data_IF_651510724541
#
_entry.id   IF_651510724541
#
_cell.length_a   1.000
_cell.length_b   1.000
_cell.length_c   1.000
_cell.angle_alpha   90.00
_cell.angle_beta   90.00
_cell.angle_gamma   90.00
#
_symmetry.space_group_name_H-M   'P 1'
#
loop_
_entity.id
_entity.type
_entity.pdbx_description
1 polymer ?
#
# COMPACT_ATOMS: atom_id res chain seq x y z
N UNK A 1 -64.35 5.66 48.77
CA UNK A 1 -65.24 6.35 48.01
C UNK A 1 -63.69 7.04 46.79
N UNK A 2 -64.06 6.42 45.74
CA UNK A 2 -64.73 5.54 44.72
C UNK A 2 -63.99 5.37 43.72
N UNK A 3 -64.00 4.14 43.39
CA UNK A 3 -63.51 3.62 42.23
C UNK A 3 -64.06 4.67 40.79
N UNK A 4 -63.44 4.75 39.62
CA UNK A 4 -63.81 4.18 38.65
C UNK A 4 -62.68 4.11 37.35
N UNK A 5 -63.15 3.03 36.59
CA UNK A 5 -62.41 2.38 35.87
C UNK A 5 -62.35 3.19 34.45
N UNK A 6 -61.13 3.75 33.47
CA UNK A 6 -61.39 2.94 31.86
C UNK A 6 -59.64 3.43 31.41
N UNK A 7 -59.80 2.17 31.04
CA UNK A 7 -59.46 1.56 29.68
C UNK A 7 -57.89 2.60 28.67
N UNK A 8 -57.56 0.89 28.09
CA UNK A 8 -56.03 0.96 27.19
C UNK A 8 -55.79 2.15 26.44
N UNK A 9 -54.67 2.78 26.22
CA UNK A 9 -54.16 3.02 24.77
C UNK A 9 -52.42 2.48 24.86
N UNK A 10 -52.49 1.49 24.56
CA UNK A 10 -51.13 0.88 23.91
C UNK A 10 -49.98 1.76 22.64
N UNK A 11 -49.35 2.56 23.49
CA UNK A 11 -49.06 3.55 22.21
C UNK A 11 -47.34 2.61 21.78
N UNK A 12 -47.19 1.56 21.25
CA UNK A 12 -46.11 1.29 20.31
C UNK A 12 -45.09 2.51 20.10
N UNK A 13 -44.41 2.88 20.49
CA UNK A 13 -43.24 3.74 20.21
C UNK A 13 -42.73 3.06 18.93
N UNK A 14 -42.76 3.48 17.39
CA UNK A 14 -42.49 2.91 16.59
C UNK A 14 -40.97 3.48 16.59
N UNK A 15 -39.92 2.11 16.24
CA UNK A 15 -38.82 2.70 16.31
C UNK A 15 -38.07 2.81 15.06
N UNK A 16 -37.92 4.37 14.90
CA UNK A 16 -37.29 5.19 14.01
C UNK A 16 -36.57 4.21 13.12
N UNK A 17 -36.49 4.15 11.48
CA UNK A 17 -36.00 3.66 10.97
C UNK A 17 -34.39 4.25 10.80
N UNK A 18 -33.38 3.22 11.51
CA UNK A 18 -31.86 3.50 11.57
C UNK A 18 -31.82 4.23 9.91
N UNK A 19 -31.24 5.98 9.64
CA UNK A 19 -31.15 6.25 8.70
C UNK A 19 -30.08 4.80 7.94
N UNK A 20 -31.02 5.14 7.10
CA UNK A 20 -29.74 3.29 5.79
C UNK A 20 -28.56 3.83 6.12
N UNK A 21 -27.65 3.10 6.48
CA UNK A 21 -26.41 3.77 5.78
C UNK A 21 -25.99 3.72 4.62
N UNK A 22 -25.14 5.20 3.76
CA UNK A 22 -25.24 5.46 2.77
C UNK A 22 -24.05 4.51 1.95
N UNK A 23 -24.54 3.54 1.14
CA UNK A 23 -23.56 2.96 0.37
C UNK A 23 -22.32 3.77 -0.32
N UNK A 24 -21.14 2.23 -0.64
CA UNK A 24 -19.82 3.33 -0.80
C UNK A 24 -20.11 4.12 -2.20
N UNK A 25 -20.87 3.46 -3.04
CA UNK A 25 -21.30 4.72 -4.29
C UNK A 25 -21.81 5.72 -4.23
N UNK A 26 -23.26 5.42 -3.20
CA UNK A 26 -23.38 7.08 -2.75
C UNK A 26 -22.35 7.79 -2.17
N UNK A 27 -21.57 7.61 -1.69
CA UNK A 27 -20.32 8.14 -0.54
C UNK A 27 -19.48 8.60 -1.64
N UNK A 28 -19.19 7.88 -2.78
CA UNK A 28 -18.31 7.82 -3.53
C UNK A 28 -18.56 9.14 -4.17
N UNK A 29 -19.80 9.11 -5.00
CA UNK A 29 -20.53 10.65 -6.06
C UNK A 29 -20.57 11.92 -5.10
N UNK A 30 -21.13 11.51 -3.54
CA UNK A 30 -21.17 13.02 -2.82
C UNK A 30 -20.06 13.29 -2.60
N UNK A 31 -18.45 12.54 -2.30
CA UNK A 31 -17.26 13.22 -2.25
C UNK A 31 -16.65 14.18 -3.29
N UNK A 32 -17.06 13.02 -4.36
CA UNK A 32 -16.64 13.36 -5.83
C UNK A 32 -17.26 15.13 -6.49
N UNK A 33 -18.74 14.95 -6.11
CA UNK A 33 -19.63 16.11 -5.98
C UNK A 33 -18.94 17.35 -5.26
N UNK A 34 -18.40 17.26 -4.23
CA UNK A 34 -17.66 17.88 -3.08
C UNK A 34 -16.47 18.75 -3.65
N UNK A 35 -15.52 17.31 -4.09
CA UNK A 35 -14.29 17.93 -4.61
C UNK A 35 -14.47 18.83 -6.19
N UNK A 36 -15.30 18.42 -7.10
CA UNK A 36 -15.81 19.62 -8.33
C UNK A 36 -16.40 21.27 -7.70
N UNK A 37 -17.03 20.64 -6.77
CA UNK A 37 -17.64 22.28 -6.08
C UNK A 37 -15.90 23.26 -5.56
N UNK A 38 -15.16 22.22 -4.81
CA UNK A 38 -13.95 23.43 -4.64
C UNK A 38 -12.88 23.54 -5.59
N UNK A 39 -12.70 22.58 -6.85
CA UNK A 39 -12.28 23.13 -7.60
C UNK A 39 -12.80 24.47 -8.39
N UNK A 40 -14.12 24.42 -8.35
CA UNK A 40 -14.82 25.62 -9.05
C UNK A 40 -14.79 27.07 -8.02
N UNK A 41 -15.01 26.87 -7.27
CA UNK A 41 -15.03 27.55 -6.12
C UNK A 41 -13.46 28.37 -5.78
N UNK A 42 -12.30 27.51 -6.07
CA UNK A 42 -10.92 28.25 -6.05
C UNK A 42 -10.41 28.41 -7.45
N UNK A 43 -11.20 28.27 -8.22
CA UNK A 43 -10.73 28.99 -10.09
C UNK A 43 -11.69 29.91 -9.90
N UNK A 44 -12.34 30.38 -9.17
CA UNK A 44 -13.78 31.57 -9.15
C UNK A 44 -12.87 32.34 -8.43
N UNK A 45 -11.93 32.29 -7.60
CA UNK A 45 -11.35 33.19 -6.60
C UNK A 45 -9.63 33.20 -7.29
N UNK A 46 -9.11 32.83 -8.52
CA UNK A 46 -8.40 33.26 -9.52
C UNK A 46 -7.25 32.03 -9.73
N UNK A 47 -7.09 31.03 -8.68
CA UNK A 47 -6.45 29.74 -8.47
C UNK A 47 -6.28 29.19 -10.05
N UNK A 48 -5.56 29.09 -10.45
CA UNK A 48 -5.31 28.34 -11.31
C UNK A 48 -4.64 26.56 -11.65
N UNK A 49 -3.41 26.40 -11.15
CA UNK A 49 -3.29 25.46 -10.73
C UNK A 49 -2.19 25.40 -9.48
N UNK A 50 -2.40 23.93 -8.80
CA UNK A 50 -1.95 23.43 -7.70
C UNK A 50 -0.12 23.36 -7.67
N UNK A 51 0.10 22.86 -8.61
CA UNK A 51 1.54 22.19 -8.37
C UNK A 51 1.38 20.43 -8.56
N UNK A 52 2.22 19.77 -9.36
CA UNK A 52 2.21 18.10 -9.38
C UNK A 52 2.30 17.59 -8.01
N UNK A 53 3.07 18.36 -6.63
CA UNK A 53 3.28 18.25 -5.72
C UNK A 53 2.29 17.92 -4.57
N UNK A 54 0.93 18.38 -5.15
CA UNK A 54 -0.43 18.57 -4.50
C UNK A 54 -1.24 16.98 -4.80
N UNK A 55 -0.74 16.46 -5.95
CA UNK A 55 -1.71 15.34 -6.56
C UNK A 55 -1.70 14.58 -5.87
N UNK A 56 -0.96 13.81 -4.59
CA UNK A 56 -1.08 12.90 -3.67
C UNK A 56 -1.86 13.39 -2.30
N UNK A 57 -2.11 14.26 -2.11
CA UNK A 57 -2.12 15.34 -0.83
C UNK A 57 -3.10 13.95 0.08
N UNK A 58 -3.17 13.56 0.65
CA UNK A 58 -3.93 12.63 1.72
C UNK A 58 -4.25 11.55 0.93
N UNK A 59 -3.47 11.15 -0.22
CA UNK A 59 -3.94 9.77 -0.75
C UNK A 59 -3.63 8.61 0.11
N UNK A 60 -2.37 8.28 1.26
CA UNK A 60 -2.11 7.18 1.77
C UNK A 60 -3.33 7.40 3.01
N UNK A 61 -3.46 8.19 3.19
CA UNK A 61 -4.47 8.30 4.50
C UNK A 61 -6.07 8.49 4.27
N UNK A 62 -6.44 8.35 3.56
CA UNK A 62 -7.92 8.10 2.85
C UNK A 62 -7.94 6.44 2.58
N UNK A 63 -6.61 5.75 2.18
CA UNK A 63 -6.88 4.82 1.72
C UNK A 63 -7.05 3.76 2.92
N UNK A 64 -5.93 4.25 3.95
CA UNK A 64 -6.15 3.47 5.15
C UNK A 64 -7.27 3.90 6.15
N UNK A 65 -7.71 5.25 5.68
CA UNK A 65 -9.33 5.17 6.65
C UNK A 65 -10.46 4.71 5.91
N UNK A 66 -10.48 4.06 4.58
CA UNK A 66 -11.41 3.28 4.00
C UNK A 66 -11.22 1.90 4.29
N UNK A 67 -10.21 1.69 3.90
CA UNK A 67 -9.83 0.13 4.96
C UNK A 67 -10.54 -0.09 5.84
N UNK A 68 -9.71 0.75 6.80
CA UNK A 68 -10.09 0.96 8.49
C UNK A 68 -11.53 0.45 8.65
N UNK A 69 -12.65 1.42 7.42
CA UNK A 69 -14.27 0.86 7.80
C UNK A 69 -14.46 -0.31 7.02
N UNK A 70 -13.45 -0.67 6.04
CA UNK A 70 -13.96 -1.84 5.22
C UNK A 70 -13.65 -3.10 6.23
N UNK A 71 -12.97 -3.02 6.95
CA UNK A 71 -12.25 -3.92 7.43
C UNK A 71 -12.46 -4.12 9.12
N UNK A 72 -13.08 -3.59 9.64
CA UNK A 72 -13.61 -3.30 10.98
C UNK A 72 -12.58 -2.88 11.60
N UNK A 73 -11.60 -1.78 10.95
CA UNK A 73 -10.59 -1.34 11.57
C UNK A 73 -10.49 0.27 11.76
N UNK A 74 -11.91 0.42 12.06
CA UNK A 74 -12.38 2.06 11.95
C UNK A 74 -11.65 2.51 13.61
N UNK A 75 -11.35 2.32 14.77
CA UNK A 75 -11.22 2.39 15.57
C UNK A 75 -9.60 3.08 15.42
N UNK A 76 -8.63 2.16 14.77
CA UNK A 76 -7.43 2.37 14.56
C UNK A 76 -7.03 3.32 13.72
N UNK A 77 -8.04 4.01 12.94
CA UNK A 77 -7.81 4.58 11.49
C UNK A 77 -8.59 5.80 11.70
N UNK A 78 -9.64 5.96 12.43
CA UNK A 78 -10.49 7.00 12.79
C UNK A 78 -9.80 8.59 13.06
N UNK A 79 -8.36 8.47 13.16
CA UNK A 79 -7.45 9.56 13.48
C UNK A 79 -6.95 9.74 11.68
N UNK A 80 -7.11 8.95 10.77
CA UNK A 80 -6.76 9.23 9.69
C UNK A 80 -7.56 10.21 8.36
N UNK A 81 -9.18 10.00 9.28
CA UNK A 81 -10.46 10.43 8.16
C UNK A 81 -9.76 11.90 7.98
N UNK A 82 -10.98 12.42 7.11
CA UNK A 82 -10.97 13.77 6.58
C UNK A 82 -11.41 14.52 7.95
N UNK A 83 -10.74 15.22 8.46
CA UNK A 83 -11.68 16.09 9.63
C UNK A 83 -12.39 16.46 8.80
N UNK A 84 -13.78 17.04 9.63
CA UNK A 84 -14.95 17.75 9.32
C UNK A 84 -14.23 19.71 9.56
N UNK A 85 -13.21 19.55 8.51
CA UNK A 85 -12.59 21.09 8.25
C UNK A 85 -13.70 22.48 8.68
N UNK A 86 -13.43 23.71 8.93
CA UNK A 86 -13.84 24.82 8.28
C UNK A 86 -13.77 24.87 6.75
N UNK A 87 -15.03 25.76 6.42
CA UNK A 87 -15.11 25.83 5.33
C UNK A 87 -13.43 26.59 4.56
N UNK A 88 -13.29 25.94 3.75
CA UNK A 88 -11.40 26.40 3.06
C UNK A 88 -11.58 27.73 3.14
N UNK A 89 -10.68 29.08 2.62
CA UNK A 89 -10.96 30.22 2.72
C UNK A 89 -10.16 31.14 1.89
N UNK A 90 -8.99 30.47 1.16
CA UNK A 90 -8.61 30.57 -0.09
C UNK A 90 -8.74 30.51 -0.93
N UNK A 91 -8.42 30.47 -2.72
CA UNK A 91 -8.58 29.86 -3.79
C UNK A 91 -7.41 28.75 -3.97
N UNK A 92 -6.49 28.92 -2.69
CA UNK A 92 -5.64 27.89 -3.46
C UNK A 92 -5.93 26.65 -1.89
N UNK A 93 -6.34 26.97 -0.67
CA UNK A 93 -6.97 26.00 0.11
C UNK A 93 -8.15 25.05 -0.57
N UNK A 94 -9.22 25.93 -1.09
CA UNK A 94 -10.14 25.18 -2.14
C UNK A 94 -9.57 24.24 -2.37
N UNK A 95 -8.38 24.55 -3.55
CA UNK A 95 -8.08 23.65 -4.77
C UNK A 95 -7.51 22.25 -3.89
N UNK A 96 -6.86 22.66 -2.91
CA UNK A 96 -6.58 21.73 -1.65
C UNK A 96 -7.09 20.79 -1.64
N UNK A 97 -7.96 21.11 -1.02
CA UNK A 97 -9.33 20.13 -0.59
C UNK A 97 -10.13 19.81 -0.98
N UNK A 98 -10.22 20.08 -2.61
CA UNK A 98 -10.50 19.27 -3.93
C UNK A 98 -10.20 18.20 -4.22
N UNK A 99 -8.42 18.56 -4.24
CA UNK A 99 -7.67 17.45 -4.74
C UNK A 99 -7.42 16.20 -3.72
N UNK A 100 -7.36 16.61 -2.27
CA UNK A 100 -7.57 15.76 -1.05
C UNK A 100 -9.03 15.16 -1.27
N UNK A 101 -9.67 15.10 -1.87
CA UNK A 101 -11.38 14.46 -1.78
C UNK A 101 -11.23 13.65 -2.75
N UNK A 102 -10.30 14.47 -4.20
CA UNK A 102 -10.46 13.81 -5.20
C UNK A 102 -10.23 12.14 -5.20
N UNK A 103 -8.64 12.70 -4.22
CA UNK A 103 -8.12 11.37 -3.79
C UNK A 103 -8.91 10.37 -2.78
N UNK A 104 -9.47 10.68 -2.24
CA UNK A 104 -10.19 10.00 -1.70
C UNK A 104 -11.44 9.14 -2.36
N UNK A 105 -11.82 9.71 -3.41
CA UNK A 105 -13.07 9.04 -4.13
C UNK A 105 -12.50 8.02 -5.03
N UNK A 106 -10.99 8.64 -5.56
CA UNK A 106 -10.17 7.33 -6.33
C UNK A 106 -9.98 6.20 -5.85
N UNK A 107 -9.49 6.27 -4.53
CA UNK A 107 -8.80 5.25 -3.44
C UNK A 107 -10.14 4.35 -3.14
N UNK A 108 -11.62 5.24 -3.12
CA UNK A 108 -12.89 4.16 -2.39
C UNK A 108 -13.09 3.52 -4.08
N UNK A 109 -13.03 3.96 -4.56
CA UNK A 109 -13.40 3.33 -6.14
C UNK A 109 -12.88 2.20 -6.62
N UNK A 110 -10.97 2.07 -6.09
CA UNK A 110 -10.45 1.21 -6.72
C UNK A 110 -10.30 0.16 -5.30
N UNK A 111 -10.65 0.52 -4.19
CA UNK A 111 -10.95 -0.82 -3.03
C UNK A 111 -12.23 -1.40 -2.96
N UNK A 112 -13.29 -0.49 -3.13
CA UNK A 112 -14.36 -1.21 -3.64
C UNK A 112 -14.59 -1.95 -4.92
N UNK A 113 -13.76 -1.97 -5.53
CA UNK A 113 -13.29 -3.12 -6.91
C UNK A 113 -12.32 -4.40 -6.38
N UNK A 114 -11.82 -4.45 -5.41
CA UNK A 114 -10.70 -5.78 -4.58
C UNK A 114 -11.87 -5.92 -3.99
N UNK A 115 -11.24 -7.50 -4.13
CA UNK A 115 -11.82 -8.61 -3.21
C UNK A 115 -11.71 -8.45 -1.35
N UNK A 116 -11.92 -9.10 -0.59
CA UNK A 116 -12.26 -9.06 0.71
C UNK A 116 -10.26 -9.16 0.89
N UNK A 117 -10.14 -10.26 0.28
CA UNK A 117 -8.54 -10.46 0.74
C UNK A 117 -7.22 -9.66 -0.25
N UNK A 118 -7.88 -9.37 -1.07
CA UNK A 118 -6.82 -8.20 -1.25
C UNK A 118 -6.86 -6.82 -0.51
N UNK A 119 -8.35 -6.70 0.09
CA UNK A 119 -8.09 -5.33 0.84
C UNK A 119 -7.19 -5.99 1.93
N UNK A 120 -7.21 -6.88 2.89
CA UNK A 120 -6.75 -7.10 3.97
C UNK A 120 -5.06 -7.06 3.49
N UNK A 121 -4.84 -7.64 2.34
CA UNK A 121 -3.27 -7.33 2.02
C UNK A 121 -2.67 -6.18 1.72
N UNK A 122 -3.45 -4.99 1.03
CA UNK A 122 -3.47 -3.57 1.35
C UNK A 122 -3.51 -3.17 2.41
N UNK A 123 -4.23 -3.37 3.24
CA UNK A 123 -4.68 -2.73 4.98
C UNK A 123 -2.65 -3.66 5.55
N UNK A 124 -2.60 -4.71 5.51
CA UNK A 124 -1.15 -5.41 6.05
C UNK A 124 -0.20 -4.34 5.55
N UNK A 125 -0.10 -4.44 4.09
CA UNK A 125 1.18 -3.84 3.24
C UNK A 125 1.38 -2.50 3.40
N UNK A 126 0.50 -1.26 4.12
CA UNK A 126 0.24 -0.35 3.75
C UNK A 126 -0.30 0.82 4.32
N UNK A 127 -0.92 -0.11 5.53
CA UNK A 127 -1.83 0.55 6.92
C UNK A 127 -1.15 0.25 7.97
N UNK A 128 -1.62 -1.19 8.25
CA UNK A 128 -1.01 -1.58 9.61
C UNK A 128 0.45 -0.91 10.05
N UNK A 129 0.65 -0.54 11.48
CA UNK A 129 1.84 -0.16 11.77
C UNK A 129 2.35 1.08 11.22
N UNK A 130 1.95 1.85 10.62
CA UNK A 130 1.90 3.16 9.71
C UNK A 130 1.38 4.17 10.21
N UNK A 131 1.41 5.35 9.83
CA UNK A 131 0.66 6.63 10.19
C UNK A 131 -0.16 6.74 11.67
N UNK A 132 0.59 6.27 12.72
CA UNK A 132 -0.17 6.03 13.92
C UNK A 132 -0.96 5.03 13.95
N UNK A 133 -1.48 3.96 12.63
CA UNK A 133 -2.67 3.26 13.44
C UNK A 133 -0.96 1.62 13.80
N UNK A 134 -1.84 0.71 14.85
CA UNK A 134 -0.69 -0.22 15.62
C UNK A 134 -0.52 -1.20 14.56
N UNK A 135 0.74 -1.85 14.87
CA UNK A 135 0.95 -3.16 14.36
C UNK A 135 0.32 -4.02 14.61
N UNK A 136 -0.48 -4.19 15.83
CA UNK A 136 -0.98 -5.45 16.46
C UNK A 136 -2.33 -5.45 15.45
N UNK A 137 -2.76 -4.00 14.63
CA UNK A 137 -4.16 -3.67 14.18
C UNK A 137 -4.17 -4.44 12.21
N UNK A 138 -2.71 -5.47 12.15
CA UNK A 138 -2.64 -6.31 11.19
C UNK A 138 -3.68 -7.61 11.35
N UNK A 139 -4.24 -8.29 10.23
CA UNK A 139 -5.54 -9.04 9.99
C UNK A 139 -4.79 -10.43 9.50
N UNK A 140 -4.94 -10.99 10.02
CA UNK A 140 -4.58 -12.58 9.28
C UNK A 140 -4.81 -13.07 8.07
N UNK A 141 -3.93 -13.13 7.04
CA UNK A 141 -4.54 -13.39 5.83
C UNK A 141 -4.02 -15.03 5.93
N UNK A 142 -5.58 -15.30 5.59
CA UNK A 142 -5.80 -17.38 5.83
C UNK A 142 -5.47 -17.32 3.72
N UNK A 143 -5.24 -16.45 3.05
CA UNK A 143 -4.69 -16.42 1.67
C UNK A 143 -3.14 -16.85 1.25
N UNK A 144 -3.03 -18.37 0.37
CA UNK A 144 -1.60 -18.89 0.11
C UNK A 144 -0.58 -18.52 -0.63
N UNK A 145 -1.37 -18.08 -1.46
CA UNK A 145 -0.95 -17.28 -2.88
C UNK A 145 -1.20 -16.05 -3.48
N UNK A 146 -0.57 -15.18 -4.09
CA UNK A 146 -0.81 -13.98 -4.75
C UNK A 146 -1.34 -14.04 -5.72
N UNK A 147 -2.03 -12.35 -5.66
CA UNK A 147 -2.97 -11.96 -6.76
C UNK A 147 -2.28 -11.31 -7.90
N UNK A 148 -2.74 -11.89 -9.14
CA UNK A 148 -2.09 -11.37 -10.41
C UNK A 148 -3.00 -10.83 -11.00
N UNK A 149 -2.66 -9.58 -11.45
CA UNK A 149 -3.69 -8.77 -11.90
C UNK A 149 -2.41 -7.76 -13.53
N UNK A 150 -3.22 -7.56 -14.85
CA UNK A 150 -2.28 -7.32 -15.48
C UNK A 150 -2.90 -5.83 -15.96
N UNK A 151 -2.17 -5.11 -16.40
CA UNK A 151 -2.32 -3.60 -16.40
C UNK A 151 -1.67 -3.23 -17.64
N UNK A 152 -2.01 -3.09 -19.20
CA UNK A 152 -1.39 -2.96 -20.06
C UNK A 152 -0.12 -3.86 -19.98
N UNK A 153 0.73 -3.68 -20.03
CA UNK A 153 2.10 -4.52 -19.69
C UNK A 153 2.78 -4.54 -18.43
N UNK A 154 1.88 -4.52 -17.36
CA UNK A 154 2.24 -4.42 -16.10
C UNK A 154 1.72 -5.39 -15.69
N UNK A 155 2.43 -6.23 -14.52
CA UNK A 155 2.21 -7.27 -14.14
C UNK A 155 2.51 -7.17 -12.72
N UNK A 156 0.83 -6.52 -11.96
CA UNK A 156 0.35 -6.25 -10.35
C UNK A 156 0.90 -7.69 -9.66
N UNK A 157 1.18 -7.48 -8.88
CA UNK A 157 1.46 -9.18 -8.07
C UNK A 157 1.28 -8.17 -6.47
N UNK A 158 0.53 -8.72 -5.94
CA UNK A 158 -0.06 -9.07 -4.59
C UNK A 158 0.05 -9.84 -3.42
N UNK A 159 0.36 -10.23 -2.46
CA UNK A 159 0.29 -11.23 -1.78
C UNK A 159 2.06 -12.10 -0.77
N UNK A 160 2.03 -12.86 -0.24
CA UNK A 160 2.93 -13.39 0.48
C UNK A 160 4.13 -14.25 -0.61
N UNK A 161 5.33 -14.04 -0.23
CA UNK A 161 6.37 -15.00 -0.99
C UNK A 161 6.19 -16.41 -0.38
N UNK A 162 5.27 -17.33 -0.81
CA UNK A 162 5.30 -18.82 -0.19
C UNK A 162 5.94 -19.22 -0.98
N UNK A 163 6.50 -20.83 -0.69
CA UNK A 163 6.86 -21.49 -1.66
C UNK A 163 6.45 -21.80 -2.77
N UNK A 164 7.06 -22.25 -3.65
CA UNK A 164 6.77 -21.93 -5.56
C UNK A 164 6.41 -20.74 -6.13
N UNK A 165 6.35 -19.76 -5.23
CA UNK A 165 5.97 -18.28 -5.96
C UNK A 165 6.98 -18.13 -6.75
N UNK A 166 8.83 -18.53 -7.11
CA UNK A 166 8.79 -18.28 -8.38
C UNK A 166 8.14 -18.68 -9.36
N UNK A 167 7.66 -20.35 -9.38
CA UNK A 167 7.34 -20.87 -10.23
C UNK A 167 5.59 -20.31 -11.03
N UNK A 168 5.01 -19.99 -9.88
CA UNK A 168 3.67 -19.09 -9.96
C UNK A 168 3.76 -17.88 -11.11
N UNK A 169 5.01 -17.17 -10.35
CA UNK A 169 5.75 -15.59 -11.42
C UNK A 169 5.55 -15.92 -12.45
N UNK A 170 7.09 -17.32 -12.96
CA UNK A 170 7.08 -17.65 -13.92
C UNK A 170 5.97 -18.01 -14.98
N UNK A 171 5.23 -18.91 -14.35
CA UNK A 171 3.81 -19.23 -15.16
C UNK A 171 2.63 -17.55 -15.31
N UNK A 172 2.70 -16.86 -14.88
CA UNK A 172 1.91 -15.57 -15.06
C UNK A 172 2.71 -14.88 -16.19
N UNK A 173 4.31 -14.75 -16.19
CA UNK A 173 4.81 -14.07 -17.03
C UNK A 173 4.68 -14.89 -18.52
N UNK A 174 4.82 -16.07 -18.12
CA UNK A 174 4.35 -16.89 -19.70
C UNK A 174 3.51 -16.76 -19.90
N UNK A 175 1.97 -16.88 -19.43
CA UNK A 175 1.12 -16.23 -19.50
C UNK A 175 0.65 -15.08 -20.54
N UNK A 176 1.64 -14.02 -20.51
CA UNK A 176 1.46 -12.61 -20.59
C UNK A 176 3.18 -12.18 -21.17
N UNK A 177 3.34 -12.19 -22.20
CA UNK A 177 4.66 -12.32 -22.81
C UNK A 177 5.19 -10.85 -23.33
N UNK A 178 4.16 -10.00 -23.22
CA UNK A 178 3.92 -8.87 -23.57
C UNK A 178 4.33 -7.75 -22.16
N UNK A 179 4.38 -8.13 -21.11
CA UNK A 179 4.50 -7.69 -19.97
C UNK A 179 6.23 -7.44 -19.68
N UNK A 180 6.14 -5.75 -19.51
CA UNK A 180 7.36 -5.41 -19.70
C UNK A 180 7.90 -5.02 -18.51
N UNK A 181 6.91 -5.10 -17.16
CA UNK A 181 7.09 -4.82 -15.88
C UNK A 181 7.12 -5.40 -14.73
N UNK A 182 6.96 -5.73 -13.42
CA UNK A 182 6.45 -6.28 -12.45
C UNK A 182 6.11 -5.21 -11.37
N UNK A 183 4.99 -4.87 -11.05
CA UNK A 183 4.54 -4.19 -10.14
C UNK A 183 4.41 -5.15 -8.51
N UNK A 184 4.57 -4.90 -7.53
CA UNK A 184 5.28 -5.91 -6.63
C UNK A 184 4.80 -5.03 -5.09
N UNK A 185 4.08 -5.56 -4.40
CA UNK A 185 3.05 -6.01 -2.88
C UNK A 185 2.71 -6.69 -2.27
N UNK A 186 3.82 -6.95 -0.93
CA UNK A 186 3.77 -8.04 -0.22
C UNK A 186 4.57 -7.90 1.03
N UNK A 187 4.22 -8.30 2.05
CA UNK A 187 4.57 -8.73 3.23
C UNK A 187 5.64 -9.56 3.40
N UNK A 188 6.44 -10.04 2.46
CA UNK A 188 7.63 -10.91 2.32
C UNK A 188 7.25 -12.13 2.60
N UNK A 189 8.15 -13.30 3.29
CA UNK A 189 8.19 -15.01 3.27
C UNK A 189 9.54 -15.21 2.90
N UNK A 190 9.69 -16.66 2.19
CA UNK A 190 10.45 -17.32 1.72
C UNK A 190 11.62 -16.63 1.22
N UNK A 191 12.64 -16.69 1.66
CA UNK A 191 14.14 -15.91 0.69
C UNK A 191 14.80 -16.10 -0.20
N UNK A 192 14.51 -17.91 -0.06
CA UNK A 192 14.77 -18.14 -1.23
C UNK A 192 13.93 -18.47 -2.61
N UNK A 193 12.43 -18.49 -2.48
CA UNK A 193 12.02 -18.27 -3.43
C UNK A 193 11.81 -16.82 -4.34
N UNK A 194 11.90 -15.78 -3.19
CA UNK A 194 12.13 -14.20 -3.57
C UNK A 194 13.38 -14.32 -4.50
N UNK A 195 14.41 -14.84 -4.19
CA UNK A 195 15.83 -14.85 -4.95
C UNK A 195 15.77 -15.72 -6.44
N UNK A 196 15.16 -16.25 -6.33
CA UNK A 196 14.47 -17.13 -7.98
C UNK A 196 13.72 -17.24 -8.71
N UNK A 197 13.17 -15.54 -8.54
CA UNK A 197 11.61 -14.92 -8.68
C UNK A 197 12.66 -13.75 -9.49
N UNK A 198 13.37 -12.97 -8.37
CA UNK A 198 14.03 -11.95 -8.97
C UNK A 198 15.03 -12.36 -10.04
N UNK A 199 15.68 -13.25 -9.89
CA UNK A 199 16.53 -13.76 -11.10
C UNK A 199 15.92 -14.27 -12.52
N UNK A 200 14.30 -14.77 -11.84
CA UNK A 200 13.68 -14.70 -13.51
C UNK A 200 12.79 -13.49 -13.81
N UNK A 201 12.65 -12.60 -13.19
CA UNK A 201 12.58 -11.03 -13.56
C UNK A 201 13.62 -10.44 -14.54
N UNK A 202 14.66 -10.68 -13.81
CA UNK A 202 16.25 -10.35 -14.42
C UNK A 202 16.69 -11.59 -15.44
N UNK A 203 16.10 -11.83 -15.87
CA UNK A 203 16.25 -13.14 -16.90
C UNK A 203 15.91 -12.67 -18.06
N UNK A 204 14.48 -12.36 -18.08
CA UNK A 204 13.72 -11.85 -19.24
C UNK A 204 13.94 -10.09 -19.41
N UNK A 205 15.12 -9.64 -18.35
CA UNK A 205 15.38 -7.84 -18.96
C UNK A 205 14.13 -7.42 -18.32
N UNK A 206 13.14 -7.98 -17.52
CA UNK A 206 12.15 -6.68 -17.30
C UNK A 206 12.30 -6.09 -15.93
N UNK A 207 11.27 -4.51 -16.20
CA UNK A 207 11.62 -3.67 -14.94
C UNK A 207 11.05 -4.39 -13.69
N UNK A 208 10.79 -3.64 -12.54
CA UNK A 208 10.24 -3.65 -11.42
C UNK A 208 9.53 -2.34 -10.57
N UNK A 209 8.53 -1.96 -9.92
CA UNK A 209 8.04 -1.21 -9.61
C UNK A 209 7.00 -1.38 -8.38
N UNK A 210 7.05 -0.58 -7.49
CA UNK A 210 6.35 -0.59 -6.42
C UNK A 210 4.81 -1.06 -6.66
N UNK A 211 3.76 -1.57 -6.14
CA UNK A 211 2.61 -1.22 -6.39
C UNK A 211 1.45 -1.42 -4.69
N UNK A 212 2.13 -1.64 -3.89
CA UNK A 212 2.19 -1.32 -2.95
C UNK A 212 3.47 -2.00 -1.93
N UNK A 213 3.52 -1.50 -0.37
CA UNK A 213 4.87 -1.72 0.49
C UNK A 213 5.06 -3.00 0.29
N UNK A 214 6.22 -3.58 0.01
CA UNK A 214 7.36 -4.45 0.14
C UNK A 214 8.44 -4.66 1.00
N UNK A 215 7.93 -5.95 1.98
CA UNK A 215 8.87 -6.13 2.98
C UNK A 215 9.61 -7.18 3.27
N UNK A 216 10.35 -7.45 3.87
CA UNK A 216 11.38 -8.55 4.32
C UNK A 216 12.24 -9.38 3.27
N UNK A 217 11.72 -10.61 2.19
CA UNK A 217 12.34 -10.80 1.65
C UNK A 217 11.63 -10.14 -0.25
N UNK A 218 10.51 -9.70 0.19
CA UNK A 218 10.07 -8.91 -1.27
C UNK A 218 10.82 -7.97 -2.22
N UNK A 219 11.93 -7.11 -1.33
CA UNK A 219 12.54 -5.99 -2.04
C UNK A 219 14.17 -7.04 -2.82
N UNK A 220 13.77 -8.31 -2.05
CA UNK A 220 14.93 -9.15 -2.88
C UNK A 220 14.39 -9.49 -4.27
N UNK A 221 12.83 -10.03 -4.75
CA UNK A 221 12.18 -9.63 -6.17
C UNK A 221 12.45 -8.43 -6.64
N UNK A 222 12.00 -7.91 -5.80
CA UNK A 222 12.19 -6.28 -6.46
C UNK A 222 13.90 -5.86 -6.99
N UNK A 223 14.79 -6.01 -6.32
CA UNK A 223 15.85 -6.09 -6.94
C UNK A 223 16.49 -7.50 -8.42
N UNK A 224 15.46 -7.74 -8.74
CA UNK A 224 15.81 -8.37 -10.19
C UNK A 224 15.11 -7.91 -11.44
N UNK A 225 14.54 -6.47 -10.96
CA UNK A 225 14.77 -5.76 -12.15
C UNK A 225 15.87 -4.92 -12.84
N UNK A 226 15.60 -4.58 -14.20
CA UNK A 226 16.56 -4.11 -14.87
C UNK A 226 16.81 -3.11 -15.02
N UNK A 227 15.20 -2.19 -14.46
CA UNK A 227 14.93 -1.00 -13.84
C UNK A 227 14.06 -0.95 -12.91
N UNK A 228 14.77 -0.07 -12.11
CA UNK A 228 13.72 -0.39 -10.09
C UNK A 228 13.55 0.96 -10.27
N UNK A 229 12.12 1.29 -10.19
CA UNK A 229 11.22 2.42 -10.30
C UNK A 229 10.68 2.66 -9.05
N UNK A 230 10.17 3.90 -8.88
CA UNK A 230 9.65 4.25 -7.65
C UNK A 230 8.68 5.55 -8.00
N UNK A 231 7.34 5.46 -7.53
CA UNK A 231 6.74 6.46 -8.26
C UNK A 231 5.67 6.84 -6.72
N UNK A 232 5.60 8.26 -6.54
CA UNK A 232 4.50 8.73 -5.75
C UNK A 232 3.55 8.03 -6.54
N UNK A 233 2.69 7.63 -4.92
CA UNK A 233 2.74 8.19 -3.87
C UNK A 233 3.88 7.11 -2.98
N UNK A 234 5.10 7.08 -2.76
CA UNK A 234 6.12 6.37 -2.94
C UNK A 234 5.84 4.74 -2.12
N UNK A 235 5.60 4.28 -2.32
CA UNK A 235 5.44 2.31 -1.33
C UNK A 235 7.27 2.74 -0.80
N UNK A 236 6.70 1.68 0.54
CA UNK A 236 8.04 1.31 1.36
C UNK A 236 8.79 0.18 0.92
N UNK A 237 9.81 0.07 0.92
CA UNK A 237 11.08 -0.97 0.83
C UNK A 237 11.28 -1.37 2.27
N UNK A 238 10.92 -2.65 2.73
CA UNK A 238 11.43 -2.40 4.20
C UNK A 238 12.44 -3.77 4.37
N UNK A 239 13.43 -4.02 5.14
CA UNK A 239 14.69 -5.08 5.70
C UNK A 239 14.55 -5.57 6.99
N UNK A 240 14.68 -6.51 7.25
CA UNK A 240 15.18 -7.41 8.75
C UNK A 240 16.01 -8.30 8.67
N UNK A 241 16.13 -8.74 9.70
CA UNK A 241 17.02 -10.25 9.79
C UNK A 241 16.04 -11.59 9.33
N UNK A 242 16.93 -12.26 8.57
CA UNK A 242 16.45 -13.32 8.12
C UNK A 242 16.09 -14.14 9.17
N UNK A 243 15.14 -14.65 9.50
CA UNK A 243 15.01 -15.78 10.69
C UNK A 243 14.38 -17.08 10.11
N UNK A 244 14.08 -17.97 11.18
CA UNK A 244 13.01 -19.04 11.04
C UNK A 244 12.65 -19.60 12.17
N UNK A 245 11.88 -20.51 12.21
CA UNK A 245 10.84 -20.67 13.02
C UNK A 245 9.58 -19.34 13.95
N UNK A 246 9.38 -19.60 15.19
CA UNK A 246 8.79 -18.37 15.80
C UNK A 246 9.77 -17.09 15.77
N UNK A 247 10.12 -16.76 14.59
CA UNK A 247 11.13 -15.11 14.34
C UNK A 247 12.26 -15.06 14.81
N UNK A 248 12.86 -16.50 15.09
CA UNK A 248 13.95 -16.51 15.34
C UNK A 248 15.39 -16.08 14.65
N UNK A 249 16.23 -14.49 14.17
CA UNK A 249 17.28 -15.00 13.82
C UNK A 249 18.55 -15.92 13.51
N UNK A 250 18.28 -15.78 12.03
CA UNK A 250 19.88 -16.54 11.72
C UNK A 250 21.08 -15.86 11.86
N UNK A 251 22.47 -16.66 12.54
CA UNK A 251 23.26 -16.06 12.54
C UNK A 251 23.70 -15.17 11.49
N UNK A 252 24.36 -14.24 11.89
CA UNK A 252 24.68 -13.50 10.46
C UNK A 252 25.89 -13.99 9.65
N UNK A 253 26.49 -14.50 10.06
CA UNK A 253 27.89 -15.66 9.69
C UNK A 253 26.92 -17.01 8.68
N UNK A 254 25.28 -17.29 9.23
CA UNK A 254 24.52 -18.20 7.98
C UNK A 254 24.95 -17.93 6.42
N UNK A 255 25.34 -19.39 5.73
CA UNK A 255 25.61 -19.63 4.40
C UNK A 255 24.37 -18.90 3.74
N UNK A 256 22.98 -18.62 4.36
CA UNK A 256 21.81 -17.63 3.56
C UNK A 256 22.22 -16.60 3.36
N UNK A 257 22.64 -15.76 4.37
CA UNK A 257 23.28 -14.09 4.39
C UNK A 257 24.38 -14.29 2.70
N UNK A 258 25.29 -15.59 2.88
CA UNK A 258 26.49 -15.44 2.28
C UNK A 258 25.59 -15.73 0.37
N UNK A 259 24.58 -16.43 0.46
CA UNK A 259 23.70 -16.21 -0.78
C UNK A 259 22.91 -15.29 -1.55
N UNK A 260 22.36 -14.49 -0.10
CA UNK A 260 21.96 -13.14 -0.55
C UNK A 260 23.03 -11.65 -1.10
N UNK A 261 24.01 -12.00 -0.30
CA UNK A 261 24.89 -11.33 -0.87
C UNK A 261 25.31 -11.69 -2.25
N UNK A 262 25.46 -12.53 -2.72
CA UNK A 262 26.46 -12.83 -3.84
C UNK A 262 24.77 -12.52 -4.58
N UNK A 263 23.74 -12.57 -4.51
CA UNK A 263 22.67 -12.24 -5.18
C UNK A 263 22.50 -10.73 -5.57
N UNK A 264 22.09 -9.77 -3.99
CA UNK A 264 22.15 -8.38 -4.43
C UNK A 264 23.29 -8.18 -5.39
N UNK A 265 24.43 -8.39 -5.37
CA UNK A 265 25.72 -8.20 -5.74
C UNK A 265 25.56 -8.10 -7.75
N UNK A 266 24.80 -9.82 -7.98
CA UNK A 266 24.71 -10.23 -9.16
C UNK A 266 23.60 -9.19 -9.73
N UNK A 267 22.68 -8.74 -8.60
CA UNK A 267 21.44 -7.79 -9.51
C UNK A 267 22.19 -6.11 -9.18
N UNK A 268 23.37 -6.44 -9.33
CA UNK A 268 23.66 -4.50 -9.40
C UNK A 268 23.37 -3.69 -8.29
N UNK A 269 22.83 -4.15 -6.84
CA UNK A 269 23.04 -3.70 -5.95
C UNK A 269 24.52 -3.52 -4.88
N UNK A 270 24.32 -2.43 -4.00
CA UNK A 270 25.69 -2.59 -3.10
C UNK A 270 24.93 -3.56 -1.86
N UNK A 271 25.51 -5.05 -1.89
CA UNK A 271 25.35 -5.98 -0.74
C UNK A 271 25.41 -5.63 0.73
N UNK A 272 26.51 -4.92 1.13
CA UNK A 272 26.95 -4.69 2.16
C UNK A 272 25.74 -3.56 3.01
N UNK A 273 25.46 -2.80 2.05
CA UNK A 273 24.76 -1.59 2.30
C UNK A 273 22.78 -2.32 2.59
N UNK A 274 22.74 -3.32 1.62
CA UNK A 274 21.52 -4.20 1.65
C UNK A 274 21.93 -4.73 2.84
N UNK A 275 22.43 -5.53 3.29
CA UNK A 275 22.78 -6.44 4.32
C UNK A 275 22.27 -5.70 5.98
N UNK A 276 23.76 -4.12 5.62
CA UNK A 276 23.26 -3.60 7.09
C UNK A 276 21.75 -2.78 7.17
N UNK A 277 20.83 -2.49 5.85
CA UNK A 277 19.50 -2.74 6.27
C UNK A 277 18.88 -4.02 6.79
N UNK A 278 18.94 -5.23 6.85
CA UNK A 278 18.58 -6.06 6.63
C UNK A 278 18.96 -6.54 8.24
N UNK A 279 20.21 -6.12 8.97
CA UNK A 279 20.71 -6.37 10.14
C UNK A 279 20.28 -5.44 11.20
N UNK A 280 19.58 -4.01 10.82
CA UNK A 280 19.32 -3.10 11.88
C UNK A 280 18.33 -3.33 12.49
N UNK A 281 16.94 -4.52 11.60
CA UNK A 281 15.94 -4.77 12.73
C UNK A 281 16.00 -6.10 12.80
N UNK A 282 14.94 -6.10 14.29
CA UNK A 282 15.20 -7.70 14.43
C UNK A 282 14.02 -8.42 13.68
N UNK A 283 13.58 -9.55 13.29
CA UNK A 283 12.19 -10.43 12.64
C UNK A 283 10.81 -9.72 13.21
N UNK A 284 10.78 -8.90 14.22
CA UNK A 284 9.30 -8.20 14.02
C UNK A 284 9.70 -6.72 14.48
N UNK A 285 10.31 -6.64 13.57
CA UNK A 285 10.59 -4.82 13.37
C UNK A 285 11.11 -4.59 11.98
N UNK A 286 11.08 -3.35 11.26
CA UNK A 286 10.91 -3.10 9.84
C UNK A 286 12.26 -1.91 9.94
N UNK A 287 13.38 -2.12 8.82
CA UNK A 287 14.29 -0.87 8.51
C UNK A 287 13.05 -0.55 7.16
N UNK A 288 13.00 0.32 7.60
CA UNK A 288 12.04 1.22 6.06
C UNK A 288 13.54 1.94 5.65
N UNK A 289 13.67 1.94 4.26
CA UNK A 289 14.90 2.35 3.90
C UNK A 289 14.17 3.82 3.28
N UNK A 290 15.29 5.05 3.91
CA UNK A 290 14.67 6.00 3.05
C UNK A 290 15.39 5.79 1.49
N UNK A 291 14.96 7.01 1.03
CA UNK A 291 15.01 7.59 -0.67
C UNK A 291 16.28 7.84 -0.82
N UNK A 292 17.21 8.53 -0.13
CA UNK A 292 18.42 8.38 -0.38
C UNK A 292 19.79 7.13 -0.40
N UNK A 293 19.05 6.56 0.86
CA UNK A 293 19.94 5.00 1.06
C UNK A 293 19.52 4.33 -0.30
N UNK A 294 18.25 4.24 -0.38
CA UNK A 294 17.82 3.16 -1.92
C UNK A 294 18.89 3.42 -3.12
N UNK A 295 18.83 4.87 -3.64
CA UNK A 295 19.67 5.43 -4.62
C UNK A 295 21.14 5.28 -4.20
N UNK A 296 21.53 5.70 -3.16
CA UNK A 296 22.89 5.16 -2.55
C UNK A 296 23.38 3.85 -3.25
N UNK A 297 22.55 2.92 -2.33
CA UNK A 297 23.00 1.44 -2.63
C UNK A 297 22.63 0.58 -4.08
N UNK A 298 21.59 1.50 -4.93
CA UNK A 298 21.35 0.91 -6.13
C UNK A 298 20.02 0.16 -6.08
N UNK A 299 19.46 -0.26 -4.84
CA UNK A 299 18.58 -1.02 -4.50
C UNK A 299 17.20 -0.49 -5.52
N UNK A 300 16.99 1.27 -5.65
CA UNK A 300 16.45 1.51 -6.60
C UNK A 300 17.13 2.27 -7.39
N UNK A 301 16.81 2.11 -8.89
CA UNK A 301 17.86 3.08 -10.09
C UNK A 301 17.15 4.24 -10.44
N UNK A 302 15.93 4.66 -10.14
CA UNK A 302 15.06 5.59 -10.24
C UNK A 302 13.73 6.30 -8.99
N UNK A 303 13.78 7.30 -8.21
CA UNK A 303 12.93 7.74 -7.88
C UNK A 303 12.47 8.86 -8.32
N UNK A 304 10.85 9.12 -8.88
CA UNK A 304 10.65 10.27 -9.15
C UNK A 304 10.79 11.54 -7.90
N UNK A 305 11.28 12.55 -8.56
CA UNK A 305 11.64 14.03 -7.63
C UNK A 305 12.45 13.62 -6.81
N UNK A 306 13.84 12.49 -6.57
CA UNK A 306 14.46 12.25 -5.80
C UNK A 306 15.93 11.88 -6.67
N UNK A 307 16.28 10.61 -7.31
CA UNK A 307 17.22 10.01 -8.40
C UNK A 307 16.76 9.75 -9.46
N UNK A 308 17.99 9.74 -10.20
CA UNK A 308 18.24 8.37 -11.98
C UNK A 308 19.45 7.84 -11.47
N UNK A 309 19.78 7.15 -12.04
CA UNK A 309 20.75 6.03 -12.36
C UNK A 309 21.73 6.65 -13.21
N UNK A 310 21.12 7.56 -13.97
CA UNK A 310 21.86 8.41 -14.53
C UNK A 310 23.24 9.36 -13.68
N UNK A 311 22.62 9.28 -12.67
CA UNK A 311 23.28 10.64 -11.68
C UNK A 311 24.37 9.43 -10.69
N UNK A 312 24.60 8.37 -10.88
CA UNK A 312 25.52 7.49 -10.52
C UNK A 312 26.34 6.24 -11.03
#
# INVERSE_FOLDING_TARGET
>A
MKRLFLVSFLSLIVLSPAKADMSWQQAIEAVQAKSDRYYKKGHAMGETWLGTAYNEIGAKEHTCSILGRMLDKKQESEHLDVPTVAEPKTGRDYLMEGQSLSNWAVAAEYLVSLSKAQRIRTWNADCAGRMGIPASARIEDNGKTEFYDVRRNVLHVLGPVTKGYSNRLKAALDANPKVDTVALGSDGGNVIEALKAGQEIRRRGLETTLWNGCYSACPLVFLGGTRRVMWSPYEDLGFHKIYEGENSAIPLDDKLYALVYAYIKAMGADPEAVLAFMWSAEPKEMFVAKHDQLCASAVTTWIQRSCSAEDY
#
